data_IF_486612638499
#
_entry.id   IF_486612638499
#
_cell.length_a   1.000
_cell.length_b   1.000
_cell.length_c   1.000
_cell.angle_alpha   90.00
_cell.angle_beta   90.00
_cell.angle_gamma   90.00
#
_symmetry.space_group_name_H-M   'P 1'
#
loop_
_entity.id
_entity.type
_entity.pdbx_description
1 polymer ?
#
# COMPACT_ATOMS: atom_id res chain seq x y z
N UNK A 1 31.52 -25.40 26.21
CA UNK A 1 31.29 -24.50 25.25
C UNK A 1 30.07 -23.24 25.95
N UNK A 2 30.55 -22.14 25.95
CA UNK A 2 29.53 -21.52 26.55
C UNK A 2 28.30 -20.98 25.13
N UNK A 3 27.17 -21.08 26.04
CA UNK A 3 26.13 -21.24 24.55
C UNK A 3 26.08 -20.25 23.79
N UNK A 4 26.23 -20.31 22.42
CA UNK A 4 25.91 -18.87 21.92
C UNK A 4 24.87 -18.38 21.81
N UNK A 5 24.98 -17.33 22.58
CA UNK A 5 23.56 -15.80 22.93
C UNK A 5 23.51 -15.74 21.36
N UNK A 6 22.32 -16.39 20.82
CA UNK A 6 21.48 -16.28 19.51
C UNK A 6 21.50 -14.38 19.44
N UNK A 7 22.46 -13.43 19.05
CA UNK A 7 22.48 -12.34 18.60
C UNK A 7 20.87 -12.00 18.01
N UNK A 8 19.90 -11.16 18.59
CA UNK A 8 18.75 -11.25 18.21
C UNK A 8 19.27 -9.77 17.20
N UNK A 9 19.59 -10.02 15.61
CA UNK A 9 19.54 -8.93 14.57
C UNK A 9 17.76 -8.43 14.38
N UNK A 10 18.07 -7.20 14.81
CA UNK A 10 16.84 -6.37 14.34
C UNK A 10 16.69 -6.29 13.04
N UNK A 11 15.86 -6.10 12.37
CA UNK A 11 15.08 -5.87 10.86
C UNK A 11 14.91 -4.31 11.03
N UNK A 12 14.99 -3.33 10.35
CA UNK A 12 14.33 -2.61 10.07
C UNK A 12 14.00 -2.02 9.11
N UNK A 13 14.09 -0.71 8.25
CA UNK A 13 13.18 0.04 7.32
C UNK A 13 14.50 0.88 6.85
N UNK A 14 14.93 0.49 5.47
CA UNK A 14 16.29 1.32 4.95
C UNK A 14 15.45 2.48 3.56
N UNK A 15 14.10 1.82 3.46
CA UNK A 15 13.60 2.49 2.50
C UNK A 15 11.98 2.35 2.34
N UNK A 16 11.40 3.44 2.01
CA UNK A 16 9.90 3.54 2.22
C UNK A 16 9.54 4.53 1.00
N UNK A 17 8.44 3.71 -0.31
CA UNK A 17 8.04 4.48 -0.94
C UNK A 17 6.49 3.68 -1.35
N UNK A 18 5.25 4.67 -1.70
CA UNK A 18 4.01 4.42 -2.18
C UNK A 18 3.53 5.55 -2.71
N UNK A 19 2.28 5.30 -3.59
CA UNK A 19 1.57 6.34 -3.57
C UNK A 19 -0.28 6.22 -3.73
N UNK A 20 -0.67 7.35 -3.68
CA UNK A 20 -2.43 7.32 -3.71
C UNK A 20 -2.79 8.42 -4.35
N UNK A 21 -4.37 8.35 -4.39
CA UNK A 21 -4.79 9.53 -5.02
C UNK A 21 -4.63 10.72 -4.17
N UNK A 22 -4.10 11.96 -4.92
CA UNK A 22 -4.76 13.02 -4.44
C UNK A 22 -5.56 13.59 -3.63
N UNK A 23 -6.63 13.20 -4.19
CA UNK A 23 -8.37 13.31 -3.72
C UNK A 23 -8.14 12.53 -2.03
N UNK A 24 -7.85 11.44 -1.81
CA UNK A 24 -7.40 10.96 -0.61
C UNK A 24 -7.60 11.74 0.69
N UNK A 25 -6.60 12.68 0.10
CA UNK A 25 -5.84 13.63 1.41
C UNK A 25 -6.95 14.21 2.35
N UNK A 26 -8.84 14.56 1.38
CA UNK A 26 -9.98 14.73 2.20
C UNK A 26 -10.38 13.97 3.35
N UNK A 27 -9.83 12.90 3.48
CA UNK A 27 -10.37 11.83 4.27
C UNK A 27 -9.59 11.92 5.85
N UNK A 28 -8.41 12.56 5.54
CA UNK A 28 -7.45 13.01 6.67
C UNK A 28 -8.15 13.09 8.07
N UNK A 29 -9.04 14.36 7.97
CA UNK A 29 -9.84 14.78 8.96
C UNK A 29 -10.97 13.25 9.46
N UNK A 30 -10.73 12.53 8.96
CA UNK A 30 -11.56 11.21 9.51
C UNK A 30 -10.67 10.11 10.03
N UNK A 31 -9.56 10.50 10.42
CA UNK A 31 -8.67 9.63 10.77
C UNK A 31 -9.08 9.59 12.58
N UNK A 32 -9.39 8.18 12.76
CA UNK A 32 -9.79 8.35 14.74
C UNK A 32 -8.23 8.06 15.15
N UNK A 33 -7.40 7.88 14.84
CA UNK A 33 -6.15 8.01 15.47
C UNK A 33 -5.87 9.07 16.89
N UNK A 34 -6.64 10.29 16.27
CA UNK A 34 -6.73 11.71 17.50
C UNK A 34 -7.35 12.62 17.08
N UNK A 35 -9.04 12.33 17.72
CA UNK A 35 -10.06 13.13 17.85
C UNK A 35 -9.81 15.25 17.80
N UNK A 36 -8.57 15.05 17.62
CA UNK A 36 -8.45 16.67 18.34
C UNK A 36 -7.47 16.91 16.61
N UNK A 37 -7.01 15.95 16.07
CA UNK A 37 -6.48 17.02 14.40
C UNK A 37 -7.13 17.50 13.61
N UNK A 38 -8.67 16.97 13.51
CA UNK A 38 -9.31 17.20 12.29
C UNK A 38 -9.48 18.79 11.55
N UNK A 39 -9.40 19.61 12.93
CA UNK A 39 -9.09 21.34 12.44
C UNK A 39 -8.02 21.89 12.17
N UNK A 40 -6.79 21.18 11.89
CA UNK A 40 -5.59 21.41 11.23
C UNK A 40 -5.05 21.39 10.18
N UNK A 41 -6.20 20.45 9.24
CA UNK A 41 -6.10 20.36 8.17
C UNK A 41 -7.27 21.44 7.09
N UNK A 42 -7.52 22.33 7.83
CA UNK A 42 -8.80 23.42 7.25
C UNK A 42 -9.95 22.55 6.58
N UNK A 43 -10.74 23.79 6.37
CA UNK A 43 -11.80 23.20 5.41
C UNK A 43 -11.24 22.95 3.95
N UNK A 44 -12.36 22.07 3.24
CA UNK A 44 -12.28 21.71 1.71
C UNK A 44 -12.85 23.09 1.16
N UNK A 45 -12.17 23.72 0.15
CA UNK A 45 -12.80 24.76 -0.60
C UNK A 45 -14.12 24.17 -1.50
N UNK A 46 -15.39 24.48 -1.61
CA UNK A 46 -17.29 24.27 -1.90
C UNK A 46 -17.15 24.72 -2.97
N UNK A 47 -17.31 24.14 -4.35
CA UNK A 47 -18.00 24.59 -5.51
C UNK A 47 -18.65 26.08 -5.48
N UNK A 48 -19.86 25.96 -4.24
CA UNK A 48 -20.74 27.24 -4.54
C UNK A 48 -19.83 28.59 -3.68
N UNK A 49 -18.57 28.64 -3.08
CA UNK A 49 -17.90 29.74 -2.84
C UNK A 49 -17.12 30.35 -4.41
N UNK A 50 -17.13 29.92 -5.30
CA UNK A 50 -16.32 30.16 -6.85
C UNK A 50 -18.19 30.65 -7.31
N UNK A 51 -18.93 30.24 -7.59
CA UNK A 51 -20.30 30.45 -7.81
C UNK A 51 -21.15 31.93 -8.29
N UNK A 52 -21.31 32.59 -8.26
CA UNK A 52 -22.23 33.66 -8.48
C UNK A 52 -23.35 32.65 -8.36
N UNK A 53 -24.46 33.31 -6.98
CA UNK A 53 -25.51 32.44 -6.68
C UNK A 53 -25.84 31.24 -6.09
N UNK A 54 -27.01 32.01 -4.70
CA UNK A 54 -27.16 30.72 -3.86
C UNK A 54 -27.55 29.37 -4.54
N UNK A 55 -27.79 28.70 -5.34
CA UNK A 55 -28.37 27.24 -5.59
C UNK A 55 -27.22 26.48 -6.16
N UNK A 56 -26.92 25.51 -6.09
CA UNK A 56 -26.92 24.12 -6.69
C UNK A 56 -26.93 23.06 -5.84
N UNK A 57 -27.70 22.03 -5.98
CA UNK A 57 -27.84 20.75 -5.86
C UNK A 57 -26.80 19.88 -7.11
N UNK A 58 -25.68 20.32 -6.66
CA UNK A 58 -24.73 19.62 -7.93
C UNK A 58 -24.41 18.34 -7.17
N UNK A 59 -24.15 16.99 -8.11
CA UNK A 59 -23.43 16.13 -8.29
C UNK A 59 -21.69 16.14 -8.62
N UNK A 60 -21.12 15.88 -7.38
CA UNK A 60 -19.79 16.02 -7.48
C UNK A 60 -19.52 15.05 -9.13
N UNK A 61 -19.38 15.31 -9.84
CA UNK A 61 -18.81 14.97 -10.76
C UNK A 61 -17.37 14.95 -11.47
N UNK A 62 -16.49 14.06 -11.09
CA UNK A 62 -14.99 13.99 -11.03
C UNK A 62 -14.66 12.83 -12.57
N UNK A 63 -13.78 13.95 -13.40
CA UNK A 63 -13.61 13.91 -14.46
C UNK A 63 -12.10 12.25 -13.95
N UNK A 64 -12.76 11.12 -14.38
CA UNK A 64 -11.72 9.49 -13.86
C UNK A 64 -10.13 9.48 -14.10
N UNK A 65 -9.85 10.88 -15.16
CA UNK A 65 -8.71 10.65 -15.90
C UNK A 65 -7.74 11.96 -14.89
N UNK A 66 -8.00 12.97 -14.92
CA UNK A 66 -7.65 13.63 -14.44
C UNK A 66 -8.27 13.97 -12.91
N UNK A 67 -8.90 13.16 -12.20
CA UNK A 67 -9.53 13.50 -11.00
C UNK A 67 -9.90 14.82 -10.93
N UNK A 68 -10.07 15.49 -11.67
CA UNK A 68 -10.40 17.02 -11.24
C UNK A 68 -12.09 16.71 -11.50
N UNK A 69 -13.13 18.01 -10.54
CA UNK A 69 -14.56 18.14 -10.43
C UNK A 69 -14.36 19.15 -12.30
N UNK A 70 -15.35 18.26 -12.79
CA UNK A 70 -15.92 19.35 -13.97
C UNK A 70 -17.58 18.59 -13.96
N UNK A 71 -18.23 19.44 -14.29
CA UNK A 71 -19.96 19.26 -14.57
C UNK A 71 -20.25 18.60 -15.52
N UNK A 72 -21.28 17.98 -15.48
CA UNK A 72 -21.75 16.97 -16.62
C UNK A 72 -22.50 17.85 -17.77
N UNK A 73 -22.72 17.60 -18.58
CA UNK A 73 -23.42 18.84 -19.69
C UNK A 73 -24.54 19.38 -19.28
N UNK A 74 -25.67 18.78 -18.88
CA UNK A 74 -26.47 19.13 -18.25
C UNK A 74 -26.29 20.25 -16.55
N UNK A 75 -25.85 19.59 -16.16
CA UNK A 75 -25.35 20.85 -14.69
C UNK A 75 -24.39 21.77 -15.64
N UNK A 76 -23.62 21.64 -16.65
CA UNK A 76 -23.02 22.53 -17.53
C UNK A 76 -23.97 23.86 -18.12
N UNK A 77 -25.16 23.51 -18.60
CA UNK A 77 -26.35 24.26 -19.22
C UNK A 77 -26.96 24.39 -18.32
N UNK A 78 -27.01 24.40 -17.05
CA UNK A 78 -28.21 24.65 -16.05
C UNK A 78 -27.25 25.91 -15.27
N UNK A 79 -25.88 26.02 -15.25
CA UNK A 79 -24.60 26.93 -14.63
C UNK A 79 -25.08 28.09 -15.78
N UNK A 80 -24.96 27.76 -16.86
CA UNK A 80 -24.89 28.72 -18.44
C UNK A 80 -26.42 29.39 -17.55
N UNK A 81 -27.40 28.88 -17.89
CA UNK A 81 -28.66 29.70 -18.06
C UNK A 81 -28.79 30.54 -16.60
N UNK A 82 -28.22 29.96 -15.31
CA UNK A 82 -28.84 30.34 -14.32
C UNK A 82 -27.84 31.31 -13.81
N UNK A 83 -26.58 31.69 -14.28
CA UNK A 83 -25.80 32.99 -13.57
C UNK A 83 -25.12 33.75 -14.42
N UNK A 84 -25.13 33.58 -15.81
CA UNK A 84 -24.47 34.67 -17.03
C UNK A 84 -25.07 34.23 -18.26
N UNK A 85 -25.03 33.07 -18.77
CA UNK A 85 -25.04 32.59 -19.65
C UNK A 85 -23.87 32.27 -21.04
N UNK A 86 -22.65 32.66 -20.04
CA UNK A 86 -21.48 32.70 -20.86
C UNK A 86 -20.74 31.36 -20.13
N UNK A 87 -20.55 30.61 -21.24
CA UNK A 87 -20.02 29.34 -20.60
C UNK A 87 -18.26 29.31 -20.68
N UNK A 88 -17.63 30.62 -21.01
CA UNK A 88 -16.13 30.54 -20.82
C UNK A 88 -15.90 31.06 -19.02
N UNK A 89 -17.01 31.95 -18.76
CA UNK A 89 -16.92 32.70 -17.23
C UNK A 89 -17.32 31.02 -16.32
N UNK A 90 -17.77 30.48 -16.78
CA UNK A 90 -18.17 29.31 -16.15
C UNK A 90 -16.71 28.36 -16.09
N UNK A 91 -16.54 28.01 -17.12
CA UNK A 91 -14.99 27.24 -16.82
C UNK A 91 -14.19 27.77 -16.37
N UNK A 92 -13.92 29.12 -16.37
CA UNK A 92 -12.88 30.22 -15.52
C UNK A 92 -13.34 29.32 -14.03
N UNK A 93 -14.35 30.08 -13.45
CA UNK A 93 -14.52 29.03 -11.81
C UNK A 93 -14.33 28.04 -11.77
N UNK A 94 -14.67 26.83 -12.11
CA UNK A 94 -14.47 25.79 -12.18
C UNK A 94 -12.98 25.58 -12.21
N UNK A 95 -12.24 26.35 -13.24
CA UNK A 95 -10.67 25.96 -13.17
C UNK A 95 -10.08 26.88 -11.71
N UNK A 96 -10.32 27.81 -11.06
CA UNK A 96 -10.15 28.37 -10.39
C UNK A 96 -10.79 27.55 -8.62
N UNK A 97 -11.88 26.84 -8.82
CA UNK A 97 -12.30 26.07 -7.69
C UNK A 97 -11.16 24.77 -7.59
N UNK A 98 -10.61 23.99 -9.13
CA UNK A 98 -9.87 23.21 -8.53
C UNK A 98 -8.37 23.48 -8.52
N UNK A 99 -7.99 24.79 -8.90
CA UNK A 99 -6.63 25.04 -8.36
C UNK A 99 -6.88 25.39 -6.76
N UNK A 100 -8.05 25.87 -5.84
CA UNK A 100 -8.33 26.38 -4.51
C UNK A 100 -8.22 24.44 -3.76
N UNK A 101 -8.73 23.83 -4.54
CA UNK A 101 -8.81 22.28 -4.32
C UNK A 101 -7.51 21.69 -3.84
N UNK A 102 -6.75 21.82 -4.97
CA UNK A 102 -4.82 21.26 -5.13
C UNK A 102 -4.14 21.84 -4.30
N UNK A 103 -4.45 23.17 -4.06
CA UNK A 103 -3.79 23.85 -2.60
C UNK A 103 -4.26 23.68 -1.68
N UNK A 104 -5.48 22.98 -1.36
CA UNK A 104 -6.02 22.67 -0.54
C UNK A 104 -5.41 21.26 0.16
N UNK A 105 -4.91 20.03 -1.17
CA UNK A 105 -4.99 19.14 -0.65
C UNK A 105 -3.48 19.50 -0.97
N UNK A 106 -2.54 19.82 -0.98
CA UNK A 106 -0.68 20.39 -1.38
C UNK A 106 -0.74 20.41 0.32
N UNK A 107 -1.28 21.80 0.75
CA UNK A 107 -1.50 21.77 2.44
C UNK A 107 -1.69 20.78 3.26
N UNK A 108 -2.76 20.18 3.02
CA UNK A 108 -3.03 19.05 3.50
C UNK A 108 -1.93 17.54 3.88
N UNK A 109 -1.37 17.42 2.47
CA UNK A 109 -0.05 16.87 2.92
C UNK A 109 0.98 17.30 3.39
N UNK A 110 1.04 18.55 3.17
CA UNK A 110 2.51 19.23 4.17
C UNK A 110 1.97 18.89 5.71
N UNK A 111 1.04 19.27 6.18
CA UNK A 111 0.53 18.76 7.53
C UNK A 111 0.34 17.54 8.03
N UNK A 112 0.13 16.35 6.93
CA UNK A 112 0.03 14.96 7.03
C UNK A 112 1.44 14.84 7.23
N UNK A 113 2.48 15.36 6.25
CA UNK A 113 3.94 14.48 6.27
C UNK A 113 4.81 15.16 7.82
N UNK A 114 4.48 15.84 8.47
CA UNK A 114 4.97 16.65 9.53
C UNK A 114 4.39 15.84 10.70
N UNK A 115 2.93 15.14 11.02
CA UNK A 115 2.48 14.91 11.57
C UNK A 115 2.19 13.87 11.86
N UNK A 116 2.43 12.82 10.70
CA UNK A 116 2.62 11.22 10.55
C UNK A 116 3.84 10.85 10.31
N UNK A 117 4.81 11.52 9.88
CA UNK A 117 6.58 10.95 9.57
C UNK A 117 7.50 12.07 10.11
N UNK A 118 7.15 13.21 10.95
CA UNK A 118 7.95 14.52 11.06
C UNK A 118 8.68 14.88 10.32
N UNK A 119 8.06 14.62 8.71
CA UNK A 119 9.16 15.51 7.49
C UNK A 119 8.38 16.70 7.54
N UNK A 120 9.11 17.80 7.17
CA UNK A 120 8.95 18.94 6.83
C UNK A 120 9.03 19.01 4.93
N UNK A 121 8.10 19.24 4.37
CA UNK A 121 7.79 19.60 3.23
C UNK A 121 8.33 20.58 2.30
N UNK A 122 9.73 20.68 1.78
CA UNK A 122 10.34 21.90 1.34
C UNK A 122 10.27 22.63 0.24
N UNK A 123 10.40 23.84 -0.54
CA UNK A 123 10.11 24.54 -1.85
C UNK A 123 9.74 23.70 -2.94
N UNK A 124 8.94 23.82 -3.55
CA UNK A 124 8.99 22.68 -4.96
C UNK A 124 10.00 23.27 -5.88
N UNK A 125 10.34 22.28 -6.43
CA UNK A 125 11.69 22.03 -7.64
C UNK A 125 10.99 22.43 -9.04
N UNK A 126 12.18 23.02 -9.59
CA UNK A 126 11.77 23.50 -11.35
C UNK A 126 11.81 21.75 -11.60
N UNK A 127 11.91 20.67 -11.28
CA UNK A 127 11.78 19.36 -12.02
C UNK A 127 10.85 18.38 -11.10
N UNK A 128 10.10 17.88 -11.94
CA UNK A 128 8.96 16.75 -11.84
C UNK A 128 10.41 15.14 -11.42
N UNK A 129 9.82 14.34 -11.66
CA UNK A 129 10.39 13.18 -11.59
C UNK A 129 9.33 11.56 -12.05
N UNK A 130 9.80 10.30 -12.43
CA UNK A 130 8.66 9.37 -12.04
C UNK A 130 7.55 9.68 -13.13
N UNK A 131 7.56 10.21 -14.01
CA UNK A 131 5.95 10.80 -14.60
C UNK A 131 5.45 12.17 -13.49
N UNK A 132 6.00 12.69 -12.77
CA UNK A 132 5.20 13.41 -11.74
C UNK A 132 6.01 15.07 -12.69
N UNK A 133 4.89 16.09 -12.76
CA UNK A 133 5.27 17.35 -13.18
C UNK A 133 6.13 17.97 -12.29
N UNK A 134 5.99 17.80 -10.86
CA UNK A 134 6.07 18.74 -9.83
C UNK A 134 6.74 17.82 -8.48
N UNK A 135 7.86 18.34 -8.03
CA UNK A 135 8.66 17.88 -7.14
C UNK A 135 9.28 18.44 -6.07
N UNK A 136 9.03 18.22 -4.18
CA UNK A 136 9.85 19.05 -3.50
C UNK A 136 10.69 17.86 -2.48
N UNK A 137 11.57 18.37 -2.02
CA UNK A 137 12.89 17.76 -1.47
C UNK A 137 11.81 17.35 0.32
N UNK A 138 12.07 16.42 1.03
CA UNK A 138 11.47 16.14 2.32
C UNK A 138 12.72 16.21 3.32
N UNK A 139 12.50 16.89 4.54
CA UNK A 139 13.22 17.09 5.35
C UNK A 139 13.08 16.97 6.83
N UNK A 140 13.85 16.47 7.77
CA UNK A 140 13.22 16.76 9.34
C UNK A 140 12.54 17.97 9.43
N UNK A 141 10.97 17.59 10.92
CA UNK A 141 11.17 18.90 11.23
C UNK A 141 11.65 19.51 12.22
N UNK A 142 12.43 18.96 12.85
CA UNK A 142 13.39 19.33 14.03
C UNK A 142 14.33 20.23 13.09
N UNK A 143 14.85 20.91 12.11
CA UNK A 143 15.47 22.18 11.80
C UNK A 143 16.84 21.27 11.18
N UNK A 144 16.61 20.01 10.96
CA UNK A 144 17.53 19.33 10.12
C UNK A 144 17.67 19.68 8.89
N UNK A 145 18.99 20.22 7.65
CA UNK A 145 18.83 20.29 6.63
C UNK A 145 19.67 18.89 5.76
N UNK A 146 18.99 17.89 6.17
CA UNK A 146 19.54 16.89 5.62
C UNK A 146 18.43 16.22 4.95
N UNK A 147 18.65 15.68 3.59
CA UNK A 147 17.66 14.90 2.55
C UNK A 147 16.65 13.62 3.22
N UNK A 148 15.81 13.54 3.44
CA UNK A 148 15.06 12.53 3.92
C UNK A 148 14.16 11.83 2.85
N UNK A 149 13.74 12.79 2.07
CA UNK A 149 13.30 11.95 0.62
C UNK A 149 12.59 12.88 -0.08
N UNK A 150 11.74 12.30 -1.33
CA UNK A 150 11.11 13.36 -1.76
C UNK A 150 9.56 13.10 -2.13
N UNK A 151 8.46 14.26 -2.25
CA UNK A 151 7.52 13.82 -2.80
C UNK A 151 6.94 14.49 -3.97
N UNK A 152 6.25 13.69 -5.09
CA UNK A 152 6.05 14.44 -6.24
C UNK A 152 4.36 14.25 -6.44
N UNK A 153 4.31 15.14 -7.36
CA UNK A 153 2.92 15.22 -7.69
C UNK A 153 2.75 15.55 -9.14
N UNK A 154 1.38 15.89 -9.77
CA UNK A 154 1.13 16.10 -10.57
C UNK A 154 1.12 15.23 -12.04
N UNK A 155 -0.15 15.30 -13.11
CA UNK A 155 0.13 14.20 -13.82
C UNK A 155 -0.31 12.81 -13.02
N UNK A 156 0.26 11.98 -13.34
CA UNK A 156 -0.41 10.61 -13.50
C UNK A 156 -1.59 10.12 -12.50
N UNK A 157 -2.66 10.53 -13.52
CA UNK A 157 -3.65 10.73 -12.83
C UNK A 157 -4.46 10.90 -11.51
N UNK A 158 -3.90 11.87 -11.16
CA UNK A 158 -3.36 13.39 -9.66
C UNK A 158 -2.99 12.64 -8.96
N UNK A 159 -1.98 11.67 -8.68
CA UNK A 159 -1.64 10.78 -7.74
C UNK A 159 -0.42 11.76 -6.82
N UNK A 160 -0.36 11.26 -6.11
CA UNK A 160 1.00 11.60 -4.88
C UNK A 160 1.76 10.56 -5.19
N UNK A 161 3.15 10.75 -5.10
CA UNK A 161 3.92 9.63 -4.90
C UNK A 161 5.54 10.29 -3.82
N UNK A 162 5.36 9.21 -2.95
CA UNK A 162 6.41 9.56 -1.97
C UNK A 162 7.38 8.64 -1.66
N UNK A 163 8.19 9.00 -1.60
CA UNK A 163 9.60 8.38 -1.58
C UNK A 163 10.74 8.36 -0.16
N UNK A 164 10.92 7.86 0.72
CA UNK A 164 11.53 8.32 2.15
C UNK A 164 13.00 7.75 1.86
N UNK A 165 14.16 8.12 1.94
CA UNK A 165 15.63 7.33 2.07
C UNK A 165 15.63 7.13 3.14
N UNK A 166 16.83 5.95 3.46
CA UNK A 166 17.52 4.93 4.79
C UNK A 166 17.67 6.61 5.84
N UNK A 167 17.90 7.60 5.39
CA UNK A 167 17.99 8.22 6.60
C UNK A 167 16.34 9.01 7.16
N UNK A 168 16.00 9.28 5.94
CA UNK A 168 14.52 9.69 6.41
C UNK A 168 13.70 8.47 7.03
N UNK A 169 13.86 6.93 7.04
CA UNK A 169 13.46 6.21 7.58
C UNK A 169 13.77 6.02 8.84
N UNK A 170 14.93 6.36 9.15
CA UNK A 170 15.82 6.11 10.48
C UNK A 170 14.94 7.61 11.79
N UNK A 171 14.56 8.24 10.56
CA UNK A 171 14.35 9.83 11.54
C UNK A 171 12.47 9.23 11.66
N UNK A 172 11.67 8.94 10.65
CA UNK A 172 10.14 8.47 10.45
C UNK A 172 9.95 7.23 12.07
N UNK A 173 11.15 6.48 11.92
CA UNK A 173 10.90 5.57 12.50
C UNK A 173 11.72 5.39 13.77
N UNK A 174 12.44 6.36 14.56
CA UNK A 174 12.80 7.17 15.95
C UNK A 174 11.56 7.79 16.84
N UNK A 175 10.71 8.02 16.20
CA UNK A 175 9.18 8.48 16.21
C UNK A 175 8.00 8.03 16.37
N UNK A 176 8.39 7.22 15.59
CA UNK A 176 6.72 6.07 15.13
C UNK A 176 7.09 4.94 15.10
N UNK A 177 6.16 3.33 14.67
CA UNK A 177 6.01 1.98 14.78
C UNK A 177 5.48 1.78 13.26
N UNK A 178 6.65 0.91 12.81
CA UNK A 178 5.60 0.51 11.54
C UNK A 178 3.63 0.34 11.72
N UNK A 179 3.33 -0.18 12.68
CA UNK A 179 2.24 -0.66 12.17
C UNK A 179 1.19 1.13 12.52
N UNK A 180 1.58 1.83 13.05
CA UNK A 180 1.48 3.42 13.10
C UNK A 180 1.17 3.89 12.05
N UNK A 181 2.47 3.67 10.96
CA UNK A 181 2.64 3.74 9.39
C UNK A 181 1.54 3.41 8.51
N UNK A 182 1.44 1.71 8.72
CA UNK A 182 0.07 0.96 8.12
C UNK A 182 -0.89 1.72 8.64
N UNK A 183 -1.59 1.93 9.68
CA UNK A 183 -2.82 2.51 9.82
C UNK A 183 -2.99 3.92 9.22
N UNK A 184 -1.88 4.73 9.21
CA UNK A 184 -2.33 5.74 7.64
C UNK A 184 -2.40 5.59 6.47
N UNK A 185 -1.53 4.12 6.15
CA UNK A 185 -1.33 4.04 4.52
C UNK A 185 -2.89 3.43 4.09
N UNK A 186 -3.49 2.75 5.33
CA UNK A 186 -4.45 2.06 5.28
C UNK A 186 -5.38 3.21 5.04
N UNK A 187 -5.90 4.13 6.09
CA UNK A 187 -6.43 4.90 5.74
C UNK A 187 -6.83 6.01 4.26
N UNK A 188 -5.58 6.03 3.83
CA UNK A 188 -5.44 6.75 2.41
C UNK A 188 -5.67 5.84 1.45
N UNK A 189 -6.11 4.80 1.73
CA UNK A 189 -6.79 3.78 1.05
C UNK A 189 -5.80 2.68 0.19
N UNK A 190 -3.63 3.28 0.68
CA UNK A 190 -2.94 2.52 0.34
C UNK A 190 -2.62 0.83 0.70
N UNK A 191 -3.33 -0.21 -0.71
CA UNK A 191 -3.03 -1.47 -0.43
C UNK A 191 -1.53 -1.77 -0.74
N UNK A 192 -1.01 -1.37 -1.62
CA UNK A 192 0.47 -1.27 -2.20
C UNK A 192 1.60 -0.65 -1.83
N UNK A 193 2.61 -0.88 -1.27
CA UNK A 193 3.70 -0.52 -2.06
C UNK A 193 4.66 -0.44 -2.63
N UNK A 194 5.12 0.86 -3.27
CA UNK A 194 6.03 0.83 -4.72
C UNK A 194 7.11 0.17 -4.42
N UNK A 195 7.73 0.74 -3.03
CA UNK A 195 9.44 0.36 -2.60
C UNK A 195 8.91 0.08 -1.00
N UNK A 196 9.92 -1.08 -0.44
CA UNK A 196 10.31 -1.08 0.73
C UNK A 196 11.95 -1.99 0.84
N UNK A 197 11.99 -1.03 1.51
CA UNK A 197 14.13 -1.77 1.33
C UNK A 197 14.10 -2.36 3.02
N UNK A 198 13.64 -3.47 3.18
CA UNK A 198 14.45 -3.88 4.81
C UNK A 198 15.76 -4.46 4.96
N UNK A 199 16.75 -4.08 6.31
CA UNK A 199 17.78 -4.12 6.04
C UNK A 199 18.02 -5.08 7.89
N UNK A 200 18.79 -5.82 7.68
CA UNK A 200 19.93 -5.88 8.99
C UNK A 200 21.04 -5.60 8.85
N UNK A 201 21.64 -5.13 10.14
CA UNK A 201 23.16 -4.64 10.34
C UNK A 201 23.63 -5.99 11.40
N UNK A 202 24.97 -6.36 10.49
CA UNK A 202 25.97 -7.49 11.36
C UNK A 202 26.80 -7.23 11.57
N UNK A 203 27.57 -6.83 13.19
CA UNK A 203 28.20 -5.96 13.50
C UNK A 203 29.65 -7.57 14.57
N UNK A 204 28.68 -8.27 14.23
CA UNK A 204 29.73 -9.74 14.50
C UNK A 204 30.52 -10.59 13.44
N UNK A 205 30.56 -10.01 12.05
CA UNK A 205 30.81 -10.63 10.99
C UNK A 205 30.34 -11.98 10.46
N UNK A 206 29.26 -12.49 11.10
CA UNK A 206 28.60 -13.88 10.52
C UNK A 206 28.36 -13.72 8.66
N UNK A 207 27.98 -12.38 8.77
CA UNK A 207 27.15 -12.14 7.45
C UNK A 207 27.31 -11.44 6.37
N UNK A 208 28.97 -11.95 6.20
CA UNK A 208 29.95 -11.02 5.41
C UNK A 208 29.21 -11.03 4.09
N UNK A 209 29.80 -10.25 2.82
CA UNK A 209 29.88 -10.55 1.82
C UNK A 209 30.06 -12.18 1.19
N UNK A 210 31.06 -12.62 1.45
CA UNK A 210 31.86 -13.93 1.10
C UNK A 210 30.60 -15.13 1.84
N UNK A 211 30.51 -14.65 2.79
CA UNK A 211 29.32 -15.44 3.61
C UNK A 211 28.18 -15.45 2.75
N UNK A 212 27.54 -14.54 2.08
CA UNK A 212 26.37 -14.46 1.37
C UNK A 212 26.98 -14.94 -0.07
N UNK A 213 27.86 -14.81 -0.53
CA UNK A 213 28.22 -15.32 -1.90
C UNK A 213 28.47 -16.95 -1.93
N UNK A 214 28.54 -17.81 -0.51
CA UNK A 214 28.52 -19.16 -0.23
C UNK A 214 27.35 -19.52 -0.28
N UNK A 215 26.59 -18.43 0.49
CA UNK A 215 24.95 -19.20 0.88
C UNK A 215 24.15 -19.10 -0.56
N UNK A 216 24.88 -17.94 -1.60
CA UNK A 216 24.08 -17.97 -3.05
C UNK A 216 24.24 -19.60 -3.50
N UNK A 217 25.75 -19.88 -3.60
CA UNK A 217 26.34 -21.29 -4.40
C UNK A 217 25.36 -22.27 -3.82
N UNK A 218 25.14 -22.51 -2.31
CA UNK A 218 24.18 -23.35 -1.92
C UNK A 218 22.78 -23.19 -2.27
N UNK A 219 22.30 -22.03 -2.97
CA UNK A 219 20.78 -21.98 -2.45
C UNK A 219 20.08 -21.16 -2.78
N UNK A 220 20.96 -20.76 -1.25
CA UNK A 220 19.65 -20.15 -0.31
C UNK A 220 18.85 -18.66 -1.05
N UNK A 221 19.23 -18.30 -2.11
CA UNK A 221 18.15 -16.94 -2.29
C UNK A 221 17.14 -17.22 -3.13
N UNK A 222 17.23 -18.60 -2.82
CA UNK A 222 16.17 -19.01 -4.21
C UNK A 222 14.70 -19.11 -3.22
N UNK A 223 13.59 -18.89 -4.13
CA UNK A 223 12.68 -18.86 -3.10
C UNK A 223 11.45 -20.05 -3.59
N UNK A 224 12.14 -20.84 -4.57
CA UNK A 224 11.40 -22.07 -5.01
C UNK A 224 10.52 -21.41 -6.03
N UNK A 225 10.49 -20.32 -6.71
CA UNK A 225 9.69 -19.81 -7.85
C UNK A 225 10.97 -19.02 -8.52
N UNK A 226 10.30 -19.12 -9.87
CA UNK A 226 11.28 -18.62 -11.54
C UNK A 226 12.93 -19.45 -11.32
N UNK A 227 13.31 -18.63 -12.14
CA UNK A 227 14.79 -18.46 -12.54
C UNK A 227 15.37 -18.51 -11.00
N UNK A 228 16.28 -18.98 -10.57
CA UNK A 228 17.49 -18.89 -9.72
C UNK A 228 18.14 -17.58 -10.26
N UNK A 229 17.88 -16.70 -8.87
CA UNK A 229 18.69 -14.75 -8.69
C UNK A 229 20.04 -15.47 -9.48
N UNK A 230 20.63 -14.53 -10.52
CA UNK A 230 21.75 -14.73 -10.20
C UNK A 230 22.34 -13.35 -9.40
N UNK A 231 23.96 -13.36 -9.38
CA UNK A 231 24.01 -12.40 -8.73
C UNK A 231 25.89 -11.65 -9.46
N UNK A 232 25.73 -10.19 -8.76
CA UNK A 232 26.85 -9.16 -9.45
C UNK A 232 27.77 -8.71 -8.33
N UNK A 233 29.09 -8.39 -8.60
CA UNK A 233 29.86 -7.89 -7.39
C UNK A 233 30.22 -6.49 -8.12
N UNK A 234 30.14 -5.48 -6.89
CA UNK A 234 30.78 -4.13 -7.02
C UNK A 234 31.16 -3.64 -5.84
N UNK A 235 32.93 -4.10 -6.34
CA UNK A 235 33.97 -3.61 -5.68
C UNK A 235 34.91 -2.48 -6.01
N UNK A 236 35.20 -1.32 -5.73
CA UNK A 236 35.91 -0.18 -5.73
C UNK A 236 37.55 -0.21 -5.03
N UNK A 237 38.29 0.16 -5.77
CA UNK A 237 39.63 0.44 -4.92
C UNK A 237 40.13 1.83 -5.27
N UNK A 238 40.54 2.34 -4.53
CA UNK A 238 41.30 3.89 -4.44
C UNK A 238 43.05 3.58 -5.35
N UNK A 239 43.49 4.62 -5.86
CA UNK A 239 44.59 4.76 -6.70
C UNK A 239 45.92 4.26 -5.90
N UNK A 240 45.83 3.64 -4.63
CA UNK A 240 46.80 3.02 -3.05
C UNK A 240 46.20 1.61 -3.08
N UNK A 241 45.47 1.13 -3.77
CA UNK A 241 45.23 0.01 -3.83
C UNK A 241 44.27 -0.36 -2.37
N UNK A 242 43.67 0.22 -1.86
CA UNK A 242 42.50 0.58 -0.81
C UNK A 242 41.30 0.28 -1.24
N UNK A 243 40.36 -0.53 -0.73
CA UNK A 243 38.86 -0.92 -0.73
C UNK A 243 38.17 0.22 0.15
N UNK A 244 37.55 0.30 -1.24
CA UNK A 244 36.55 1.76 -0.59
C UNK A 244 35.43 1.18 -0.31
N UNK A 245 34.89 0.27 -1.36
CA UNK A 245 33.43 -0.33 -1.50
C UNK A 245 33.74 -1.60 -1.54
N UNK A 246 32.87 -2.56 -0.88
CA UNK A 246 32.40 -3.92 -0.88
C UNK A 246 31.03 -4.33 -0.86
N UNK A 247 30.19 -4.55 -2.30
CA UNK A 247 28.94 -5.00 -2.25
C UNK A 247 28.92 -5.91 -3.62
N UNK A 248 27.84 -6.89 -2.79
CA UNK A 248 27.27 -7.97 -3.76
C UNK A 248 25.78 -7.99 -3.76
N UNK A 249 25.24 -7.96 -5.16
CA UNK A 249 23.88 -8.26 -5.22
C UNK A 249 23.36 -9.08 -5.83
N UNK A 250 22.03 -9.66 -5.34
CA UNK A 250 21.14 -10.87 -6.01
C UNK A 250 19.99 -10.38 -6.06
N UNK A 251 19.83 -11.57 -7.24
CA UNK A 251 18.58 -10.88 -8.32
C UNK A 251 18.90 -9.82 -9.10
N UNK A 252 17.95 -9.06 -9.86
CA UNK A 252 17.39 -8.08 -11.01
C UNK A 252 16.77 -7.13 -9.76
N UNK A 253 17.42 -5.46 -10.19
CA UNK A 253 16.73 -4.62 -9.69
C UNK A 253 15.42 -4.47 -10.41
N UNK A 254 15.07 -4.74 -11.31
CA UNK A 254 13.58 -5.03 -12.29
C UNK A 254 12.40 -5.67 -11.32
N UNK A 255 12.73 -6.91 -10.23
CA UNK A 255 12.57 -7.90 -9.83
C UNK A 255 11.69 -7.57 -8.53
N UNK A 256 11.13 -8.31 -8.18
CA UNK A 256 10.03 -7.79 -6.77
C UNK A 256 11.24 -7.61 -5.76
N UNK A 257 12.54 -9.10 -5.73
CA UNK A 257 13.21 -9.06 -4.79
C UNK A 257 14.52 -8.71 -4.90
N UNK A 258 15.07 -7.84 -4.27
CA UNK A 258 16.14 -7.55 -4.72
C UNK A 258 17.21 -7.43 -3.27
N UNK A 259 18.41 -8.25 -3.29
CA UNK A 259 19.54 -8.17 -2.37
C UNK A 259 20.77 -7.25 -2.69
N UNK A 260 21.05 -6.43 -1.59
CA UNK A 260 22.41 -5.67 -1.32
C UNK A 260 22.76 -6.35 -0.24
N UNK A 261 24.35 -7.13 -0.23
CA UNK A 261 24.92 -7.24 0.64
C UNK A 261 26.36 -6.42 0.94
N UNK A 262 26.31 -5.70 1.91
CA UNK A 262 28.09 -4.31 1.75
C UNK A 262 28.61 -4.41 2.91
N UNK A 263 29.62 -4.18 2.80
CA UNK A 263 30.73 -3.43 3.54
C UNK A 263 29.76 -2.24 4.16
N UNK A 264 29.12 -2.25 5.71
CA UNK A 264 28.76 -0.58 5.66
C UNK A 264 29.71 0.09 6.77
N UNK A 265 30.57 -0.71 7.62
CA UNK A 265 31.70 0.28 7.99
C UNK A 265 32.63 1.69 7.12
N UNK A 266 33.04 0.40 5.93
CA UNK A 266 33.48 0.80 4.74
C UNK A 266 32.93 2.50 3.70
N UNK A 267 31.31 1.69 3.92
CA UNK A 267 30.66 2.80 2.95
C UNK A 267 30.91 4.18 3.79
N UNK A 268 30.29 3.44 5.27
CA UNK A 268 30.42 5.20 6.14
C UNK A 268 31.70 5.06 6.94
N UNK A 269 32.99 4.97 5.69
CA UNK A 269 34.30 5.20 6.73
C UNK A 269 34.52 5.16 7.85
N UNK A 270 34.05 4.40 8.64
CA UNK A 270 34.59 3.96 10.16
C UNK A 270 35.21 2.68 10.10
N UNK A 271 35.66 2.35 10.88
CA UNK A 271 36.42 1.00 11.48
C UNK A 271 35.36 0.05 12.47
N UNK A 272 36.32 -0.74 12.09
CA UNK A 272 35.03 -2.16 12.95
C UNK A 272 34.49 -2.70 11.49
N UNK A 273 33.87 -3.89 12.74
CA UNK A 273 33.16 -4.93 11.50
C UNK A 273 31.58 -4.72 11.69
N UNK A 274 31.05 -4.31 10.19
CA UNK A 274 30.10 -3.97 9.79
C UNK A 274 29.30 -4.14 8.38
N UNK A 275 28.80 -5.18 8.51
CA UNK A 275 28.24 -5.60 7.03
C UNK A 275 26.41 -5.29 7.13
N UNK A 276 25.77 -5.13 6.32
CA UNK A 276 24.47 -5.00 5.91
C UNK A 276 24.00 -5.76 4.62
N UNK A 277 22.60 -6.12 5.48
CA UNK A 277 21.86 -7.28 4.32
C UNK A 277 20.28 -6.44 4.54
N UNK A 278 20.33 -5.94 3.04
CA UNK A 278 19.09 -5.27 2.30
C UNK A 278 18.45 -5.67 1.79
N UNK A 279 17.41 -5.65 1.69
CA UNK A 279 16.48 -6.03 0.32
C UNK A 279 15.48 -5.46 -0.07
N UNK A 280 15.65 -4.94 -1.28
CA UNK A 280 14.47 -4.29 -1.87
C UNK A 280 13.48 -5.01 -2.46
N UNK A 281 12.12 -4.74 -1.75
CA UNK A 281 10.82 -5.62 -2.14
C UNK A 281 9.96 -4.23 -2.83
N UNK A 282 9.53 -4.94 -4.46
CA UNK A 282 8.82 -3.84 -4.80
C UNK A 282 7.29 -4.70 -4.97
N UNK A 283 5.93 -3.65 -4.69
CA UNK A 283 5.10 -4.40 -5.32
C UNK A 283 4.34 -5.11 -4.16
N UNK A 284 4.99 -4.71 -3.01
CA UNK A 284 4.49 -5.59 -1.71
C UNK A 284 2.91 -4.87 -0.87
N UNK A 285 2.26 -5.81 -0.39
CA UNK A 285 1.25 -5.29 0.46
C UNK A 285 1.50 -4.15 1.39
N UNK A 286 0.71 -3.42 2.11
CA UNK A 286 1.17 -2.33 3.05
C UNK A 286 1.15 -3.33 4.15
N UNK A 287 0.80 -4.27 4.42
CA UNK A 287 0.25 -5.48 5.77
C UNK A 287 2.23 -5.79 6.29
N UNK A 288 2.72 -6.09 5.70
CA UNK A 288 4.72 -6.09 5.35
C UNK A 288 5.12 -5.09 6.69
N UNK A 289 4.40 -4.39 6.84
CA UNK A 289 4.38 -3.48 8.06
C UNK A 289 4.14 -3.73 9.33
N UNK A 290 3.17 -4.54 9.60
CA UNK A 290 2.62 -5.52 10.73
C UNK A 290 3.90 -6.13 11.11
N UNK A 291 4.85 -6.86 10.01
CA UNK A 291 5.56 -8.01 10.91
C UNK A 291 6.55 -7.87 9.65
N UNK A 292 7.60 -6.81 9.88
CA UNK A 292 8.70 -6.67 8.87
C UNK A 292 9.51 -7.77 9.54
N UNK A 293 9.66 -8.40 10.45
CA UNK A 293 10.65 -9.45 10.59
C UNK A 293 10.43 -10.53 10.41
N UNK A 294 8.85 -10.86 10.31
CA UNK A 294 8.80 -12.52 10.29
C UNK A 294 8.33 -12.38 8.56
N UNK A 295 8.38 -11.38 7.60
CA UNK A 295 8.40 -10.76 6.24
C UNK A 295 9.36 -11.15 5.73
N UNK A 296 10.79 -10.66 6.13
CA UNK A 296 11.89 -10.62 6.29
C UNK A 296 12.56 -12.38 6.04
N UNK A 297 12.16 -13.06 6.98
CA UNK A 297 12.65 -14.42 7.47
C UNK A 297 12.37 -14.97 6.79
N UNK A 298 10.99 -14.66 6.32
CA UNK A 298 9.95 -15.81 5.07
C UNK A 298 10.62 -15.19 3.93
N UNK A 299 11.21 -14.48 3.13
CA UNK A 299 11.90 -14.10 1.92
C UNK A 299 12.75 -15.60 1.16
N UNK A 300 13.45 -16.11 1.99
CA UNK A 300 14.93 -17.15 1.49
C UNK A 300 15.18 -17.69 2.63
N UNK A 301 15.89 -18.82 2.44
CA UNK A 301 16.47 -18.99 3.88
C UNK A 301 17.68 -18.38 4.08
N UNK A 302 18.15 -17.62 3.16
CA UNK A 302 19.20 -16.62 3.88
C UNK A 302 19.25 -15.94 4.57
N UNK A 303 17.76 -15.30 4.61
CA UNK A 303 16.81 -14.48 5.44
C UNK A 303 16.54 -15.02 6.74
N UNK A 304 16.10 -16.50 6.67
CA UNK A 304 15.59 -17.12 7.78
C UNK A 304 16.96 -17.73 9.15
N UNK A 305 18.12 -17.60 7.84
CA UNK A 305 19.18 -17.96 9.22
C UNK A 305 19.84 -16.76 9.74
N UNK A 306 19.51 -15.60 9.27
CA UNK A 306 19.74 -13.90 10.05
C UNK A 306 18.83 -13.99 11.02
N UNK A 307 17.76 -13.83 11.36
CA UNK A 307 16.93 -13.71 12.15
C UNK A 307 15.72 -14.69 12.40
N UNK A 308 15.64 -14.90 13.76
CA UNK A 308 15.06 -16.20 14.43
C UNK A 308 13.50 -15.80 14.49
N UNK A 309 12.67 -14.62 13.99
CA UNK A 309 11.41 -14.29 13.85
C UNK A 309 10.60 -15.53 12.91
N UNK A 310 9.46 -15.91 13.39
CA UNK A 310 8.63 -16.67 12.38
C UNK A 310 8.26 -16.81 11.02
N UNK A 311 8.91 -17.65 9.66
CA UNK A 311 8.16 -16.67 8.46
C UNK A 311 6.94 -16.47 8.37
N UNK A 312 7.37 -15.42 7.51
CA UNK A 312 5.79 -14.95 7.08
C UNK A 312 6.11 -14.89 5.94
N UNK A 313 5.55 -15.47 4.57
CA UNK A 313 5.24 -15.20 3.49
C UNK A 313 4.64 -14.36 2.52
N UNK A 314 4.50 -13.36 1.65
CA UNK A 314 3.88 -12.81 1.39
C UNK A 314 2.59 -13.56 0.69
N UNK A 315 1.49 -13.66 0.96
CA UNK A 315 0.42 -14.18 0.50
C UNK A 315 0.59 -14.10 -1.29
N UNK A 316 0.61 -15.17 -1.96
CA UNK A 316 1.03 -14.65 -3.33
C UNK A 316 -0.73 -14.52 -4.27
N UNK A 317 -1.48 -14.65 -3.13
CA UNK A 317 -3.04 -14.58 -3.21
C UNK A 317 -3.60 -13.15 -2.81
N UNK A 318 -3.69 -12.33 -3.81
CA UNK A 318 -4.33 -11.16 -3.90
C UNK A 318 -5.37 -11.34 -4.72
N UNK A 319 -6.80 -11.78 -4.25
CA UNK A 319 -7.43 -11.28 -5.38
C UNK A 319 -7.49 -10.11 -6.03
N UNK A 320 -7.47 -10.61 -6.98
CA UNK A 320 -7.81 -9.04 -8.11
C UNK A 320 -9.57 -8.56 -7.80
N UNK A 321 -9.74 -7.46 -8.17
CA UNK A 321 -11.32 -7.36 -8.25
C UNK A 321 -11.75 -8.39 -9.53
N UNK A 322 -10.92 -8.95 -10.03
CA UNK A 322 -11.61 -9.66 -11.45
C UNK A 322 -11.55 -10.94 -10.90
N UNK A 323 -10.79 -11.79 -9.72
CA UNK A 323 -11.02 -12.84 -9.27
C UNK A 323 -12.00 -12.93 -7.68
N UNK A 324 -12.33 -11.34 -7.26
CA UNK A 324 -13.57 -11.41 -6.04
C UNK A 324 -14.83 -11.25 -7.06
N UNK A 325 -14.90 -10.75 -8.66
CA UNK A 325 -15.92 -10.95 -9.40
C UNK A 325 -16.10 -12.39 -9.95
N UNK A 326 -15.16 -13.17 -10.31
CA UNK A 326 -15.31 -14.09 -10.50
C UNK A 326 -16.02 -14.86 -9.45
N UNK A 327 -15.76 -14.94 -8.28
CA UNK A 327 -15.99 -15.63 -7.18
C UNK A 327 -17.36 -15.54 -7.06
N UNK A 328 -18.05 -13.98 -6.93
CA UNK A 328 -18.88 -13.42 -6.93
C UNK A 328 -20.06 -13.81 -8.09
N UNK A 329 -19.43 -13.86 -9.32
CA UNK A 329 -20.02 -14.13 -10.34
C UNK A 329 -20.71 -15.92 -10.06
N UNK A 330 -19.27 -16.77 -10.15
CA UNK A 330 -19.87 -18.40 -9.83
C UNK A 330 -20.64 -18.90 -8.55
N UNK A 331 -20.64 -17.92 -7.86
CA UNK A 331 -21.71 -17.87 -6.97
C UNK A 331 -23.26 -17.62 -7.43
N UNK A 332 -23.41 -16.03 -8.23
CA UNK A 332 -24.20 -15.82 -8.75
C UNK A 332 -25.45 -16.88 -9.87
N UNK A 333 -24.23 -17.06 -10.63
CA UNK A 333 -24.66 -17.98 -11.81
C UNK A 333 -25.28 -19.80 -10.84
N UNK A 334 -25.04 -19.63 -9.46
CA UNK A 334 -25.18 -21.39 -9.25
C UNK A 334 -26.72 -20.84 -8.78
N UNK A 335 -27.07 -19.73 -7.99
CA UNK A 335 -28.07 -18.81 -7.31
C UNK A 335 -29.12 -19.16 -8.33
N UNK A 336 -28.58 -18.25 -9.58
CA UNK A 336 -29.28 -18.38 -10.73
C UNK A 336 -29.80 -19.67 -11.36
N UNK A 337 -28.38 -20.66 -11.30
CA UNK A 337 -29.55 -21.73 -11.78
C UNK A 337 -30.46 -22.57 -10.72
N UNK A 338 -30.05 -22.20 -9.98
CA UNK A 338 -31.09 -22.98 -8.52
C UNK A 338 -32.18 -22.32 -8.86
N UNK A 339 -32.21 -20.96 -9.06
CA UNK A 339 -33.33 -20.30 -9.00
C UNK A 339 -34.06 -20.60 -10.62
N UNK A 340 -33.87 -20.91 -11.82
CA UNK A 340 -34.08 -21.59 -12.79
C UNK A 340 -34.77 -22.65 -12.92
N UNK A 341 -33.77 -23.84 -12.52
CA UNK A 341 -34.32 -24.62 -12.41
C UNK A 341 -35.33 -25.68 -10.95
N UNK A 342 -35.19 -25.05 -9.44
CA UNK A 342 -35.94 -25.50 -8.38
C UNK A 342 -36.75 -24.63 -8.49
N UNK A 343 -37.07 -23.56 -8.79
CA UNK A 343 -37.83 -22.48 -7.97
C UNK A 343 -39.39 -23.07 -7.94
N UNK A 344 -39.80 -23.54 -9.33
CA UNK A 344 -40.85 -23.63 -9.63
C UNK A 344 -41.95 -25.06 -8.53
N UNK A 345 -40.57 -25.95 -8.79
CA UNK A 345 -40.97 -27.27 -7.58
C UNK A 345 -40.87 -26.95 -6.36
N UNK A 346 -39.79 -26.18 -6.01
CA UNK A 346 -39.91 -25.67 -4.17
C UNK A 346 -40.93 -24.86 -3.60
N UNK A 347 -41.65 -23.85 -4.97
CA UNK A 347 -42.77 -23.48 -4.55
C UNK A 347 -44.16 -24.15 -4.58
N UNK A 348 -44.05 -25.08 -5.68
CA UNK A 348 -44.89 -26.32 -4.79
C UNK A 348 -44.81 -26.97 -4.16
N UNK A 349 -43.88 -27.23 -3.56
CA UNK A 349 -43.57 -28.16 -2.14
C UNK A 349 -43.79 -27.04 -0.98
N UNK A 350 -43.73 -25.33 -1.21
CA UNK A 350 -43.98 -24.64 -0.46
C UNK A 350 -45.35 -24.86 0.02
N UNK A 351 -46.22 -24.58 -0.83
CA UNK A 351 -47.72 -24.48 -0.62
C UNK A 351 -48.16 -26.01 0.00
N UNK A 352 -47.64 -26.85 -0.56
CA UNK A 352 -47.78 -28.40 -0.20
C UNK A 352 -48.45 -28.33 1.42
N UNK A 353 -46.84 -27.59 2.05
CA UNK A 353 -46.90 -27.98 3.21
C UNK A 353 -47.16 -27.01 3.83
N UNK A 354 -48.01 -26.50 3.39
CA UNK A 354 -48.95 -25.13 4.28
C UNK A 354 -47.91 -23.94 4.88
N UNK A 355 -47.31 -23.50 3.80
CA UNK A 355 -46.49 -22.31 3.64
C UNK A 355 -45.13 -21.86 5.07
N UNK A 356 -44.69 -23.79 5.14
CA UNK A 356 -43.71 -23.70 6.11
C UNK A 356 -42.37 -23.71 5.17
N UNK A 357 -41.32 -22.63 6.15
CA UNK A 357 -40.06 -22.84 5.59
C UNK A 357 -39.11 -23.84 5.95
N UNK A 358 -39.48 -24.27 6.98
CA UNK A 358 -38.42 -24.98 7.65
C UNK A 358 -38.75 -26.37 7.49
N UNK A 359 -40.25 -26.61 6.76
CA UNK A 359 -40.35 -28.19 6.52
C UNK A 359 -40.32 -28.17 5.16
N UNK A 360 -40.00 -27.23 4.28
CA UNK A 360 -39.52 -27.03 3.09
C UNK A 360 -37.81 -27.32 3.05
N UNK A 361 -37.28 -26.55 4.04
CA UNK A 361 -35.77 -27.10 3.84
C UNK A 361 -35.26 -28.37 4.42
N UNK A 362 -36.04 -28.85 5.42
CA UNK A 362 -35.66 -29.98 5.48
C UNK A 362 -36.35 -31.16 4.90
N UNK A 363 -37.64 -30.78 4.00
CA UNK A 363 -37.62 -31.79 2.98
C UNK A 363 -36.47 -32.13 2.13
N UNK A 364 -36.02 -30.98 1.46
CA UNK A 364 -34.87 -30.99 0.22
C UNK A 364 -33.34 -31.05 0.71
N UNK A 365 -33.09 -30.57 2.19
CA UNK A 365 -31.75 -30.85 2.28
C UNK A 365 -31.83 -31.74 3.02
N UNK A 366 -30.89 -32.95 2.66
CA UNK A 366 -30.50 -33.91 3.74
C UNK A 366 -30.09 -33.68 5.04
N UNK A 367 -30.25 -34.10 6.29
CA UNK A 367 -29.57 -34.19 7.77
C UNK A 367 -28.50 -34.66 7.50
N UNK A 368 -27.53 -35.38 6.89
CA UNK A 368 -25.99 -35.55 6.62
C UNK A 368 -25.44 -35.02 6.00
N UNK A 369 -26.15 -33.86 4.82
CA UNK A 369 -25.44 -33.11 4.15
C UNK A 369 -25.45 -31.42 5.05
N UNK A 370 -26.33 -31.63 5.81
CA UNK A 370 -26.24 -30.48 6.87
C UNK A 370 -25.08 -30.31 7.32
N UNK A 371 -24.96 -31.56 8.13
CA UNK A 371 -23.45 -31.73 9.19
C UNK A 371 -22.28 -32.07 8.62
N UNK A 372 -22.16 -32.33 6.95
CA UNK A 372 -20.83 -32.10 6.17
C UNK A 372 -20.22 -30.87 6.24
N UNK A 373 -19.35 -30.60 7.15
CA UNK A 373 -19.03 -29.02 6.87
C UNK A 373 -17.80 -28.88 5.40
N UNK A 374 -18.29 -30.17 4.79
CA UNK A 374 -17.01 -30.65 3.64
C UNK A 374 -17.84 -29.78 2.17
N UNK A 375 -19.04 -29.88 2.48
CA UNK A 375 -20.67 -29.49 0.74
C UNK A 375 -20.24 -27.93 0.93
N UNK A 376 -19.28 -27.60 0.58
CA UNK A 376 -19.01 -26.01 0.17
C UNK A 376 -18.77 -25.72 -1.49
N UNK A 377 -19.52 -23.99 -1.64
CA UNK A 377 -18.94 -23.61 -2.97
C UNK A 377 -17.39 -23.89 -2.72
N UNK A 378 -17.24 -24.22 -3.73
CA UNK A 378 -15.31 -24.27 -4.27
C UNK A 378 -14.90 -22.39 -4.32
N UNK A 379 -15.27 -21.87 -3.28
CA UNK A 379 -14.62 -20.52 -3.10
C UNK A 379 -13.14 -20.20 -2.26
N UNK A 380 -12.27 -20.06 -2.45
CA UNK A 380 -11.11 -20.00 -1.65
C UNK A 380 -11.78 -19.13 -0.16
N UNK A 381 -11.13 -19.40 0.65
CA UNK A 381 -11.59 -18.86 2.19
C UNK A 381 -11.50 -17.50 2.68
N UNK A 382 -10.60 -16.95 1.61
CA UNK A 382 -10.31 -15.13 1.55
C UNK A 382 -11.39 -14.26 1.06
N UNK A 383 -12.25 -15.03 0.09
CA UNK A 383 -13.16 -14.60 -0.24
C UNK A 383 -14.66 -14.30 0.53
N UNK A 384 -14.93 -15.56 1.50
CA UNK A 384 -15.84 -15.51 2.12
C UNK A 384 -16.72 -14.32 3.34
N UNK A 385 -15.53 -13.15 3.41
CA UNK A 385 -16.11 -12.20 4.39
C UNK A 385 -16.62 -11.45 3.07
N UNK A 386 -16.00 -11.26 2.12
CA UNK A 386 -17.13 -10.21 0.87
C UNK A 386 -17.94 -10.80 0.73
N UNK A 387 -18.02 -11.96 0.17
CA UNK A 387 -19.83 -12.26 0.00
C UNK A 387 -20.29 -12.70 0.94
N UNK A 388 -20.23 -12.86 2.06
CA UNK A 388 -21.10 -12.46 3.33
C UNK A 388 -21.61 -10.90 3.69
N UNK A 389 -20.40 -10.32 3.88
CA UNK A 389 -20.84 -9.01 3.74
C UNK A 389 -22.19 -8.65 2.86
N UNK A 390 -22.13 -8.80 0.98
CA UNK A 390 -22.94 -8.73 0.05
C UNK A 390 -24.19 -8.89 0.29
N UNK A 391 -24.43 -10.16 0.87
CA UNK A 391 -25.67 -11.23 1.05
C UNK A 391 -26.27 -11.28 2.01
N UNK A 392 -26.01 -10.98 3.21
CA UNK A 392 -26.10 -10.80 4.64
C UNK A 392 -26.22 -9.79 5.52
N UNK A 393 -25.84 -8.19 4.94
CA UNK A 393 -26.21 -7.07 5.73
C UNK A 393 -25.50 -6.92 6.93
N UNK A 394 -25.07 -8.29 7.52
CA UNK A 394 -24.66 -8.46 8.88
C UNK A 394 -23.12 -9.28 9.00
N UNK A 395 -22.01 -8.75 9.81
CA UNK A 395 -20.35 -8.95 10.50
C UNK A 395 -20.90 -10.08 10.89
N UNK A 396 -20.25 -11.09 10.18
CA UNK A 396 -19.71 -12.43 10.76
C UNK A 396 -19.26 -12.54 11.89
N UNK A 397 -19.14 -12.57 13.00
CA UNK A 397 -18.47 -13.06 14.24
C UNK A 397 -17.70 -13.70 14.41
N UNK A 398 -16.31 -12.76 14.95
CA UNK A 398 -15.29 -14.09 15.23
C UNK A 398 -15.36 -14.99 16.20
#
# INVERSE_FOLDING_TARGET
MKPVQETIRHVFIDHLAFTFPMSELKNLETFDGAIQFWRKYGSMPRLRDFLPGRDAFFRDVVDPETRCWVPDDAESDKICSGISGDRAFIEQHIEQYNQAVQAAYLHRLKIWLSSAFGLSMGPERDRGGFNYRCSAPLFSDDGGNNLHGFVFWGGNNNTVYIQISGLGCAHVFSGTEPQDVFKWLKHLNITTLKRIDLAVDDFDGVFTCDAAVRDHRSGAFYSGKGPRPGFSNSCKWDGRAVLKQEMYTFGSRQSRVYWRIYNKALEQKVSGTWNRSEVELKGVPVDVLLDIAGYFTGLCDYAAQINPAKPRKFNPYRPDLADEKKAINALEHNVHWLRKQCSKSVAKLFHLLGNDYEAVFTAIVRHEDIQDEKIRFSIPDVYRQVIAGKFYNRSVPF
#
